data_IF_770529339905
#
_entry.id   IF_770529339905
#
_cell.length_a   1.000
_cell.length_b   1.000
_cell.length_c   1.000
_cell.angle_alpha   90.00
_cell.angle_beta   90.00
_cell.angle_gamma   90.00
#
_symmetry.space_group_name_H-M   'P 1'
#
loop_
_entity.id
_entity.type
_entity.pdbx_description
1 polymer ?
2 water ?
#
# COMPACT_ATOMS: atom_id res chain seq x y z
N UNK A 1 -3.97 10.15 -13.09
CA UNK A 1 -3.03 10.88 -13.84
C UNK A 1 -2.42 11.70 -12.78
N UNK A 2 -1.22 11.35 -12.41
CA UNK A 2 -0.66 10.01 -12.66
C UNK A 2 -1.26 8.97 -11.68
N UNK A 3 -1.69 9.36 -10.49
CA UNK A 3 -2.14 8.41 -9.48
C UNK A 3 -3.54 7.90 -9.64
N UNK A 4 -4.39 8.55 -10.46
CA UNK A 4 -5.77 8.16 -10.56
C UNK A 4 -5.99 6.67 -10.88
N UNK A 5 -5.22 6.11 -11.81
CA UNK A 5 -5.47 4.71 -12.26
C UNK A 5 -5.20 3.75 -11.08
N UNK A 6 -4.27 4.12 -10.20
CA UNK A 6 -3.95 3.26 -9.06
C UNK A 6 -4.93 3.50 -7.91
N UNK A 7 -5.31 4.75 -7.68
CA UNK A 7 -6.37 5.08 -6.73
C UNK A 7 -7.67 4.37 -6.98
N UNK A 8 -8.03 4.18 -8.24
CA UNK A 8 -9.25 3.39 -8.54
C UNK A 8 -9.21 1.93 -8.12
N UNK A 9 -8.03 1.38 -7.83
CA UNK A 9 -7.93 0.02 -7.39
C UNK A 9 -7.82 -0.15 -5.87
N UNK A 10 -7.93 0.93 -5.11
CA UNK A 10 -7.95 0.79 -3.64
C UNK A 10 -9.02 -0.19 -3.21
N UNK A 11 -8.60 -1.16 -2.40
CA UNK A 11 -9.42 -2.29 -1.98
C UNK A 11 -9.08 -3.58 -2.67
N UNK A 12 -8.33 -3.52 -3.77
CA UNK A 12 -7.92 -4.72 -4.46
C UNK A 12 -6.84 -5.43 -3.72
N UNK A 13 -6.69 -6.70 -4.10
CA UNK A 13 -5.65 -7.53 -3.59
C UNK A 13 -4.61 -7.71 -4.64
N UNK A 14 -3.35 -7.64 -4.24
CA UNK A 14 -2.25 -7.90 -5.13
C UNK A 14 -1.25 -8.85 -4.44
N UNK A 15 -0.46 -9.56 -5.25
CA UNK A 15 0.46 -10.57 -4.77
C UNK A 15 1.83 -9.95 -4.90
N UNK A 16 2.38 -9.54 -3.78
CA UNK A 16 3.67 -8.89 -3.75
C UNK A 16 4.81 -9.89 -3.67
N UNK A 17 5.69 -9.85 -4.67
CA UNK A 17 6.86 -10.73 -4.78
C UNK A 17 7.63 -10.76 -3.48
N UNK A 18 7.75 -11.95 -2.90
CA UNK A 18 8.49 -12.23 -1.66
C UNK A 18 7.88 -11.65 -0.38
N UNK A 19 6.62 -11.26 -0.44
CA UNK A 19 5.94 -10.71 0.72
C UNK A 19 4.65 -11.44 0.94
N UNK A 20 3.88 -11.58 -0.12
CA UNK A 20 2.61 -12.27 -0.04
C UNK A 20 1.46 -11.45 -0.55
N UNK A 21 0.26 -11.89 -0.23
CA UNK A 21 -0.95 -11.22 -0.66
C UNK A 21 -1.17 -9.98 0.20
N UNK A 22 -1.39 -8.83 -0.42
CA UNK A 22 -1.71 -7.58 0.29
C UNK A 22 -2.89 -6.81 -0.31
N UNK A 23 -3.68 -6.16 0.56
CA UNK A 23 -4.77 -5.35 0.14
C UNK A 23 -4.22 -3.92 -0.07
N UNK A 24 -4.45 -3.33 -1.23
CA UNK A 24 -4.11 -1.93 -1.51
C UNK A 24 -5.04 -1.02 -0.71
N UNK A 25 -4.47 -0.15 0.12
CA UNK A 25 -5.28 0.75 0.97
C UNK A 25 -5.04 2.23 0.75
N UNK A 26 -3.92 2.60 0.12
CA UNK A 26 -3.55 4.01 -0.02
C UNK A 26 -2.63 4.09 -1.21
N UNK A 27 -2.71 5.20 -1.94
CA UNK A 27 -1.73 5.54 -2.95
C UNK A 27 -1.38 7.02 -2.83
N UNK A 28 -0.14 7.37 -2.67
CA UNK A 28 0.20 8.78 -2.62
C UNK A 28 1.50 9.02 -1.92
N UNK A 29 1.82 10.28 -1.66
CA UNK A 29 3.05 10.68 -1.01
C UNK A 29 3.00 10.33 0.48
N UNK A 30 4.16 10.21 1.06
CA UNK A 30 4.29 9.97 2.50
C UNK A 30 5.21 11.04 3.02
N UNK A 31 4.78 11.71 4.08
CA UNK A 31 5.55 12.84 4.63
C UNK A 31 6.96 12.42 4.95
N UNK A 32 7.90 13.27 4.52
CA UNK A 32 9.36 13.04 4.72
C UNK A 32 10.01 11.94 3.88
N UNK A 33 9.29 11.45 2.86
CA UNK A 33 9.84 10.42 2.00
C UNK A 33 9.77 10.91 0.60
N UNK A 34 10.57 10.31 -0.29
CA UNK A 34 10.59 10.72 -1.70
C UNK A 34 9.66 9.87 -2.53
N UNK A 35 8.85 10.48 -3.37
CA UNK A 35 8.11 9.72 -4.36
C UNK A 35 6.73 9.34 -3.90
N UNK A 36 6.10 8.47 -4.68
CA UNK A 36 4.80 7.97 -4.41
C UNK A 36 4.88 6.56 -3.85
N UNK A 37 3.88 6.20 -3.05
CA UNK A 37 3.84 4.97 -2.34
C UNK A 37 2.50 4.31 -2.44
N UNK A 38 2.51 2.98 -2.42
CA UNK A 38 1.34 2.20 -2.16
C UNK A 38 1.35 1.83 -0.69
N UNK A 39 0.26 2.04 -0.01
CA UNK A 39 0.14 1.55 1.34
C UNK A 39 -0.69 0.30 1.25
N UNK A 40 -0.15 -0.79 1.78
CA UNK A 40 -0.79 -2.08 1.71
C UNK A 40 -0.97 -2.69 3.11
N UNK A 41 -2.03 -3.47 3.26
CA UNK A 41 -2.25 -4.23 4.44
C UNK A 41 -1.95 -5.72 4.09
N UNK A 42 -0.92 -6.25 4.74
CA UNK A 42 -0.45 -7.61 4.52
C UNK A 42 -1.20 -8.69 5.31
N UNK A 43 -2.10 -8.26 6.18
CA UNK A 43 -3.01 -9.17 6.94
C UNK A 43 -2.24 -10.19 7.79
N UNK A 44 -1.03 -9.82 8.20
CA UNK A 44 -0.19 -10.56 9.13
C UNK A 44 0.87 -9.56 9.52
N UNK A 45 1.57 -9.81 10.62
CA UNK A 45 2.56 -8.88 11.14
C UNK A 45 3.90 -8.98 10.47
N UNK A 46 3.88 -8.96 9.15
CA UNK A 46 5.08 -9.00 8.33
C UNK A 46 5.39 -7.65 7.69
N UNK A 47 4.63 -6.63 8.06
CA UNK A 47 4.89 -5.27 7.61
C UNK A 47 5.68 -4.48 8.61
N UNK A 48 5.52 -3.19 8.60
CA UNK A 48 6.22 -2.30 9.42
C UNK A 48 5.36 -1.41 10.28
N UNK A 49 4.07 -1.26 9.99
CA UNK A 49 3.32 -0.21 10.70
C UNK A 49 1.89 -0.56 10.81
N UNK A 50 1.14 0.33 11.44
CA UNK A 50 -0.30 0.20 11.61
C UNK A 50 -1.04 1.19 10.73
N UNK A 51 -0.41 1.55 9.59
CA UNK A 51 -1.07 2.41 8.64
C UNK A 51 -0.84 3.87 8.94
N UNK A 52 -0.17 4.18 10.04
CA UNK A 52 0.17 5.56 10.36
C UNK A 52 1.68 5.79 10.29
N UNK A 53 2.11 7.03 10.13
CA UNK A 53 3.52 7.37 10.01
C UNK A 53 3.65 8.80 10.48
N UNK A 54 4.57 9.01 11.42
CA UNK A 54 4.74 10.30 12.06
C UNK A 54 3.49 10.89 12.66
N UNK A 55 2.67 10.11 13.30
CA UNK A 55 1.52 10.69 13.91
C UNK A 55 0.34 10.88 12.98
N UNK A 56 0.51 10.66 11.67
CA UNK A 56 -0.66 10.79 10.77
C UNK A 56 -1.17 9.45 10.28
N UNK A 57 -2.50 9.28 10.19
CA UNK A 57 -3.10 8.08 9.65
C UNK A 57 -3.17 8.15 8.16
N UNK A 58 -2.58 7.19 7.50
CA UNK A 58 -2.74 6.99 6.06
C UNK A 58 -3.79 5.97 5.69
N UNK A 59 -3.87 4.87 6.43
CA UNK A 59 -4.87 3.83 6.14
C UNK A 59 -5.05 2.93 7.35
N UNK A 60 -6.04 2.11 7.30
CA UNK A 60 -6.38 1.20 8.40
C UNK A 60 -5.76 -0.19 8.16
N UNK A 61 -5.16 -0.78 9.19
CA UNK A 61 -4.62 -2.15 9.06
C UNK A 61 -5.33 -3.08 10.05
N UNK A 62 -5.37 -4.34 9.73
CA UNK A 62 -5.98 -5.36 10.61
C UNK A 62 -5.15 -5.59 11.88
N UNK A 63 -3.82 -5.60 11.75
CA UNK A 63 -2.90 -5.86 12.87
C UNK A 63 -1.86 -4.77 13.04
N UNK A 64 -1.21 -4.72 14.21
CA UNK A 64 -0.34 -3.56 14.51
C UNK A 64 0.89 -3.41 13.64
N UNK A 65 1.34 -4.50 13.00
CA UNK A 65 2.45 -4.40 12.04
C UNK A 65 2.11 -4.96 10.73
N UNK A 66 0.84 -4.95 10.32
CA UNK A 66 0.49 -5.48 9.04
C UNK A 66 0.54 -4.46 7.90
N UNK A 67 0.79 -3.19 8.19
CA UNK A 67 0.82 -2.22 7.09
C UNK A 67 2.25 -2.02 6.58
N UNK A 68 2.34 -1.60 5.33
CA UNK A 68 3.62 -1.33 4.71
C UNK A 68 3.52 -0.34 3.56
N UNK A 69 4.41 0.64 3.53
CA UNK A 69 4.51 1.51 2.37
C UNK A 69 5.52 0.91 1.41
N UNK A 70 5.13 0.79 0.15
CA UNK A 70 6.01 0.27 -0.88
C UNK A 70 6.11 1.32 -1.97
N UNK A 71 7.31 1.58 -2.48
CA UNK A 71 7.47 2.56 -3.56
C UNK A 71 6.55 2.13 -4.71
N UNK A 72 5.77 3.07 -5.16
CA UNK A 72 4.72 2.74 -6.11
C UNK A 72 5.25 2.07 -7.37
N UNK A 73 6.38 2.53 -7.87
CA UNK A 73 6.98 1.92 -9.10
C UNK A 73 7.19 0.42 -9.02
N UNK A 74 7.45 -0.09 -7.81
CA UNK A 74 7.59 -1.51 -7.58
C UNK A 74 6.37 -2.35 -7.70
N UNK A 75 5.18 -1.78 -7.54
CA UNK A 75 3.97 -2.53 -7.61
C UNK A 75 2.97 -1.98 -8.62
N UNK A 76 3.37 -0.99 -9.39
CA UNK A 76 2.43 -0.29 -10.27
C UNK A 76 1.82 -1.26 -11.28
N UNK A 77 2.63 -2.10 -11.89
CA UNK A 77 2.02 -3.05 -12.86
C UNK A 77 1.15 -4.15 -12.19
N UNK A 78 1.46 -4.54 -10.94
CA UNK A 78 0.58 -5.47 -10.19
C UNK A 78 -0.73 -4.86 -9.90
N UNK A 79 -0.73 -3.57 -9.58
CA UNK A 79 -1.98 -2.89 -9.33
C UNK A 79 -2.82 -2.77 -10.63
N UNK A 80 -2.17 -2.44 -11.71
CA UNK A 80 -2.87 -2.31 -12.97
C UNK A 80 -3.58 -3.60 -13.39
N UNK A 81 -2.94 -4.72 -13.21
CA UNK A 81 -3.55 -6.04 -13.49
C UNK A 81 -4.68 -6.44 -12.55
N UNK A 82 -4.69 -5.97 -11.30
CA UNK A 82 -5.69 -6.35 -10.32
C UNK A 82 -7.06 -5.81 -10.71
N UNK A 83 -8.10 -6.52 -10.26
CA UNK A 83 -9.46 -6.10 -10.55
C UNK A 83 -10.21 -5.73 -9.28
N UNK A 84 -11.02 -4.70 -9.40
CA UNK A 84 -11.78 -4.15 -8.27
C UNK A 84 -13.17 -4.75 -8.33
#
# INVERSE_FOLDING_TARGET
GPMDRYQRKIGCFIQIPNLGRGQLKYVGPVDTKAGMFAGVDLLANIGKNDGSFMGKKYFQTEYPQSGLFIQLQKVASLIEKASISQTSRRTTMEPLSIPKNR
#
